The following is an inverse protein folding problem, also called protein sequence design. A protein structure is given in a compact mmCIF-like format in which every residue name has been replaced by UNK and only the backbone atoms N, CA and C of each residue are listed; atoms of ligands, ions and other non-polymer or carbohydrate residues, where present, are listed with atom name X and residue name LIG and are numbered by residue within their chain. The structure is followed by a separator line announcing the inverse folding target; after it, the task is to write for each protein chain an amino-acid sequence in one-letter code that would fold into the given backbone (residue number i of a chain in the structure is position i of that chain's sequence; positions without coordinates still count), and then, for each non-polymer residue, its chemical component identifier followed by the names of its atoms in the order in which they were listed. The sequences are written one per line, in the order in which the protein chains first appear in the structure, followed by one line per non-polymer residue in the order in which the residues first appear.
data_IF_524167468646
#
_entry.id   IF_524167468646
#
_cell.length_a   1.000
_cell.length_b   1.000
_cell.length_c   1.000
_cell.angle_alpha   90.00
_cell.angle_beta   90.00
_cell.angle_gamma   90.00
#
_symmetry.space_group_name_H-M   'P 1'
#
loop_
_entity.id
_entity.type
_entity.pdbx_description
1 polymer ?
#
# COMPACT_ATOMS: atom_id res chain seq x y z
N UNK A 1 -4.25 -2.19 47.02
CA UNK A 1 -4.12 -2.80 45.30
C UNK A 1 -3.68 -2.23 43.96
N UNK A 2 -3.03 -1.52 43.77
CA UNK A 2 -2.83 -0.64 42.58
C UNK A 2 -1.49 -1.25 42.19
N UNK A 3 -0.56 -1.80 42.73
CA UNK A 3 0.92 -1.78 42.10
C UNK A 3 0.99 -2.82 41.30
N UNK A 4 -0.24 -3.85 41.61
CA UNK A 4 0.22 -5.51 40.58
C UNK A 4 -0.44 -4.64 39.31
N UNK A 5 -1.45 -4.04 39.49
CA UNK A 5 -2.12 -3.96 37.92
C UNK A 5 -1.15 -2.61 37.14
N UNK A 6 -0.05 -1.82 37.70
CA UNK A 6 0.87 -0.85 37.13
C UNK A 6 2.11 -2.08 36.99
N UNK A 7 2.41 -3.37 37.87
CA UNK A 7 3.20 -4.32 37.19
C UNK A 7 2.56 -4.56 35.83
N UNK A 8 2.09 -4.96 35.95
CA UNK A 8 1.07 -6.26 34.91
C UNK A 8 1.16 -4.97 33.57
N UNK A 9 0.84 -3.57 33.52
CA UNK A 9 0.53 -2.91 32.43
C UNK A 9 1.96 -2.53 31.92
N UNK A 10 2.81 -2.20 32.79
CA UNK A 10 4.21 -2.29 32.19
C UNK A 10 4.94 -3.20 31.36
N UNK A 11 4.34 -3.95 32.10
CA UNK A 11 5.29 -5.34 31.45
C UNK A 11 4.35 -5.82 30.66
N UNK A 12 3.15 -5.37 30.36
CA UNK A 12 2.72 -5.65 28.67
C UNK A 12 3.14 -5.30 27.84
N UNK A 13 3.17 -3.74 27.96
CA UNK A 13 4.08 -2.71 27.36
C UNK A 13 5.09 -3.15 26.71
N UNK A 14 6.28 -3.55 27.90
CA UNK A 14 7.71 -4.06 27.63
C UNK A 14 7.34 -4.77 26.53
N UNK A 15 6.80 -6.12 26.54
CA UNK A 15 6.54 -7.35 26.20
C UNK A 15 5.85 -6.82 24.22
N UNK A 16 4.98 -6.27 24.13
CA UNK A 16 4.43 -5.44 23.34
C UNK A 16 5.59 -4.80 22.36
N UNK A 17 6.59 -3.87 23.02
CA UNK A 17 7.67 -3.15 21.97
C UNK A 17 8.85 -4.35 21.44
N UNK A 18 9.24 -5.57 22.69
CA UNK A 18 9.88 -6.65 22.04
C UNK A 18 9.22 -7.31 21.11
N UNK A 19 8.20 -7.68 20.86
CA UNK A 19 7.35 -8.34 20.46
C UNK A 19 7.36 -7.51 18.33
N UNK A 20 7.09 -6.28 18.74
CA UNK A 20 7.38 -5.53 17.23
C UNK A 20 8.55 -5.50 16.70
N UNK A 21 9.86 -5.26 17.18
CA UNK A 21 11.01 -5.71 17.39
C UNK A 21 11.48 -6.85 16.60
N UNK A 22 10.58 -8.05 17.25
CA UNK A 22 10.75 -9.19 16.83
C UNK A 22 10.18 -9.21 15.49
N UNK A 23 9.14 -8.79 15.04
CA UNK A 23 7.97 -8.82 13.92
C UNK A 23 9.04 -8.13 13.45
N UNK A 24 9.51 -6.83 13.08
CA UNK A 24 10.49 -5.90 12.39
C UNK A 24 11.24 -7.20 11.29
N UNK A 25 12.14 -8.02 12.72
CA UNK A 25 13.23 -8.90 12.28
C UNK A 25 13.00 -9.60 10.98
N UNK A 26 11.39 -10.53 11.10
CA UNK A 26 10.65 -11.48 10.18
C UNK A 26 9.93 -10.75 9.37
N UNK A 27 9.59 -9.67 9.47
CA UNK A 27 9.51 -8.73 7.83
C UNK A 27 10.61 -8.45 7.01
N UNK A 28 11.91 -7.94 7.59
CA UNK A 28 13.01 -8.20 6.64
C UNK A 28 13.31 -9.27 6.43
N UNK A 29 13.84 -10.07 7.18
CA UNK A 29 13.65 -11.68 6.47
C UNK A 29 12.62 -12.16 5.32
N UNK A 30 11.68 -11.89 5.57
CA UNK A 30 10.68 -12.40 4.03
C UNK A 30 11.27 -11.23 3.37
N UNK A 31 11.03 -10.17 3.04
CA UNK A 31 11.25 -8.96 2.08
C UNK A 31 12.41 -9.42 1.11
N UNK A 32 13.63 -10.21 1.88
CA UNK A 32 14.73 -11.06 1.06
C UNK A 32 14.34 -11.94 0.73
N UNK A 33 14.08 -13.01 1.45
CA UNK A 33 13.69 -14.29 1.20
C UNK A 33 12.14 -15.18 0.65
N UNK A 34 11.11 -13.98 0.77
CA UNK A 34 10.02 -14.18 0.02
C UNK A 34 9.45 -15.12 0.56
N UNK A 35 9.79 -15.83 2.04
CA UNK A 35 8.91 -16.85 2.84
C UNK A 35 9.74 -16.11 3.97
N UNK A 36 8.80 -17.25 5.13
CA UNK A 36 8.58 -16.97 6.48
C UNK A 36 9.80 -17.93 7.07
N UNK A 37 11.03 -17.61 7.96
CA UNK A 37 11.12 -18.51 8.53
C UNK A 37 11.62 -19.53 9.40
N UNK A 38 11.80 -20.93 9.38
CA UNK A 38 11.46 -22.12 10.19
C UNK A 38 11.94 -21.70 11.53
N UNK A 39 11.75 -21.93 12.69
CA UNK A 39 11.52 -22.16 14.15
C UNK A 39 13.18 -21.75 14.71
N UNK A 40 14.14 -23.03 14.38
CA UNK A 40 14.91 -23.18 14.39
C UNK A 40 15.58 -21.68 13.82
N UNK A 41 15.53 -21.03 12.13
CA UNK A 41 16.24 -20.19 11.71
C UNK A 41 15.80 -18.66 13.00
N UNK A 42 14.38 -19.02 13.19
CA UNK A 42 14.23 -17.90 14.14
C UNK A 42 14.47 -17.18 14.87
N UNK A 43 14.98 -18.64 15.79
CA UNK A 43 16.09 -18.44 17.08
C UNK A 43 17.18 -18.22 16.71
N UNK A 44 17.86 -17.96 15.93
CA UNK A 44 18.72 -17.18 15.40
C UNK A 44 18.66 -15.86 15.32
N UNK A 45 17.85 -15.80 13.82
CA UNK A 45 17.39 -14.37 14.08
C UNK A 45 17.59 -13.34 15.00
N UNK A 46 16.44 -14.03 16.35
CA UNK A 46 15.96 -13.14 17.29
C UNK A 46 16.70 -13.13 18.44
N UNK A 47 18.22 -14.03 18.09
CA UNK A 47 19.37 -14.00 19.31
C UNK A 47 18.57 -14.81 20.41
N UNK A 48 17.58 -16.14 20.38
CA UNK A 48 16.84 -16.91 21.36
C UNK A 48 17.90 -18.33 21.75
N UNK A 49 17.96 -18.72 22.69
CA UNK A 49 18.83 -19.79 22.71
C UNK A 49 17.91 -21.30 23.14
N UNK A 50 16.86 -21.52 22.97
CA UNK A 50 15.69 -22.62 22.77
C UNK A 50 14.49 -21.86 22.03
N UNK A 51 13.92 -22.88 21.42
CA UNK A 51 12.58 -22.73 20.74
C UNK A 51 11.33 -22.84 22.12
N UNK A 52 11.36 -22.84 23.23
CA UNK A 52 9.92 -22.53 23.86
C UNK A 52 9.85 -21.02 23.85
N UNK A 53 10.61 -19.90 23.98
CA UNK A 53 10.41 -18.45 23.81
C UNK A 53 9.94 -18.40 22.42
N UNK A 54 10.41 -18.63 21.60
CA UNK A 54 10.63 -18.39 20.06
C UNK A 54 8.87 -18.98 19.68
N UNK A 55 8.36 -20.52 20.49
CA UNK A 55 6.88 -20.79 19.80
C UNK A 55 5.84 -19.70 20.54
N UNK A 56 6.63 -19.09 22.36
CA UNK A 56 5.33 -18.59 22.55
C UNK A 56 5.50 -16.66 21.93
N UNK A 57 6.52 -16.48 21.42
CA UNK A 57 6.51 -15.13 20.03
C UNK A 57 5.63 -15.62 19.47
N UNK A 58 5.81 -16.28 17.96
CA UNK A 58 4.87 -16.88 17.38
C UNK A 58 3.77 -16.91 17.90
N UNK A 59 2.97 -17.89 18.82
CA UNK A 59 1.74 -17.78 19.56
C UNK A 59 1.17 -16.47 19.35
N UNK A 60 2.15 -15.24 20.10
CA UNK A 60 1.58 -14.34 20.36
C UNK A 60 1.27 -13.42 19.42
N UNK A 61 2.34 -13.75 18.01
CA UNK A 61 2.34 -12.94 16.80
C UNK A 61 0.78 -13.73 15.96
N UNK A 62 0.78 -14.51 16.15
CA UNK A 62 -0.80 -15.16 14.94
C UNK A 62 -1.62 -15.01 16.15
N UNK A 63 -1.89 -14.47 17.18
CA UNK A 63 -2.82 -14.45 17.97
C UNK A 63 -3.38 -12.62 17.73
N UNK A 64 -2.31 -11.61 17.11
CA UNK A 64 -2.08 -10.64 16.86
C UNK A 64 -2.98 -10.20 15.37
N UNK A 65 -2.49 -11.40 14.91
CA UNK A 65 -3.04 -11.02 13.08
C UNK A 65 -1.97 -11.21 12.14
N UNK A 66 -0.33 -11.34 12.98
CA UNK A 66 0.67 -10.82 12.30
C UNK A 66 1.54 -12.20 11.20
N UNK A 67 1.10 -13.01 12.16
CA UNK A 67 1.27 -14.67 11.87
C UNK A 67 0.21 -15.65 11.14
N UNK A 68 0.61 -16.15 10.83
CA UNK A 68 -0.49 -17.68 10.37
C UNK A 68 0.00 -18.98 10.21
N UNK A 69 -0.51 -19.81 10.08
CA UNK A 69 0.09 -20.85 9.71
C UNK A 69 -0.66 -22.05 8.56
N UNK A 70 0.00 -22.23 7.71
CA UNK A 70 -0.53 -23.33 6.73
C UNK A 70 -1.14 -24.49 6.81
N UNK A 71 -1.81 -25.39 6.03
CA UNK A 71 -2.36 -26.52 6.66
C UNK A 71 -1.34 -27.77 6.93
N UNK A 72 0.05 -27.19 6.26
CA UNK A 72 1.52 -28.28 6.98
C UNK A 72 2.19 -27.79 7.85
N UNK A 73 1.41 -27.20 8.43
CA UNK A 73 2.12 -26.17 9.95
C UNK A 73 3.35 -25.25 9.62
N UNK A 74 3.48 -24.98 8.41
CA UNK A 74 4.42 -23.39 8.07
C UNK A 74 3.83 -22.21 8.23
N UNK A 75 4.83 -21.75 8.95
CA UNK A 75 4.49 -20.20 8.95
C UNK A 75 4.47 -19.77 7.31
N UNK A 76 2.80 -18.47 8.05
CA UNK A 76 2.90 -17.54 6.48
C UNK A 76 2.50 -16.39 6.81
N UNK A 77 2.70 -15.09 6.03
CA UNK A 77 2.16 -13.87 6.82
C UNK A 77 1.01 -14.06 7.53
N UNK A 78 0.54 -13.22 8.11
CA UNK A 78 -0.82 -13.15 8.69
C UNK A 78 -1.52 -11.68 7.97
N UNK A 79 -2.67 -11.01 7.61
CA UNK A 79 -3.16 -10.59 7.35
C UNK A 79 -2.74 -8.99 7.96
N UNK A 80 -1.96 -8.66 9.13
CA UNK A 80 -1.32 -7.25 9.59
C UNK A 80 -0.04 -7.54 9.35
N UNK A 81 0.53 -8.47 8.74
CA UNK A 81 1.87 -8.89 8.61
C UNK A 81 2.71 -7.08 7.44
N UNK A 82 1.68 -6.67 7.47
CA UNK A 82 1.63 -5.37 5.92
C UNK A 82 1.56 -4.26 6.33
N UNK A 83 0.94 -4.30 7.35
CA UNK A 83 0.54 -3.33 8.08
C UNK A 83 1.52 -2.00 8.13
N UNK A 84 1.88 -1.01 8.17
CA UNK A 84 2.68 -0.40 8.31
C UNK A 84 1.98 1.22 9.31
N UNK A 85 2.59 1.69 10.33
CA UNK A 85 1.95 2.99 11.17
C UNK A 85 2.02 4.27 10.04
N UNK A 86 0.59 5.01 10.17
CA UNK A 86 0.90 6.82 9.48
C UNK A 86 1.02 7.05 11.27
N UNK A 87 1.88 8.23 10.09
CA UNK A 87 2.28 9.38 11.41
C UNK A 87 1.58 10.44 11.23
N UNK A 88 1.12 11.06 12.09
CA UNK A 88 0.94 12.18 11.47
C UNK A 88 1.27 13.19 10.60
N UNK A 89 0.53 14.43 10.36
CA UNK A 89 0.62 15.05 9.09
C UNK A 89 2.36 15.87 9.39
N UNK A 90 2.77 15.71 8.74
CA UNK A 90 4.63 16.62 8.39
C UNK A 90 3.83 17.55 7.87
N UNK A 91 3.88 18.79 8.36
CA UNK A 91 3.93 20.10 7.35
C UNK A 91 5.20 20.13 5.92
N UNK A 92 4.89 20.30 5.09
CA UNK A 92 5.83 20.53 3.96
C UNK A 92 6.06 22.02 4.33
N UNK A 93 6.99 22.61 4.89
CA UNK A 93 7.97 24.02 5.19
C UNK A 93 8.55 23.76 6.36
N UNK A 94 7.87 24.79 7.41
CA UNK A 94 9.02 25.00 8.88
C UNK A 94 8.72 23.45 9.65
N UNK A 95 9.30 23.65 10.22
CA UNK A 95 9.53 22.48 11.29
C UNK A 95 8.38 22.40 12.56
N UNK A 96 7.50 21.30 12.76
CA UNK A 96 6.82 21.32 13.48
C UNK A 96 7.22 20.53 14.79
N UNK A 97 7.01 20.65 15.99
CA UNK A 97 6.89 19.57 16.69
C UNK A 97 6.68 18.49 16.77
N UNK A 98 7.46 16.94 17.01
CA UNK A 98 6.43 15.64 16.89
C UNK A 98 5.44 15.53 17.78
N UNK A 99 4.54 14.90 17.94
CA UNK A 99 3.50 14.45 18.64
C UNK A 99 3.49 13.39 19.02
N UNK A 100 3.02 12.57 19.99
CA UNK A 100 3.09 11.54 19.98
C UNK A 100 1.57 11.29 19.92
N UNK A 101 1.46 10.56 18.69
CA UNK A 101 -0.02 10.04 18.16
C UNK A 101 -0.20 8.63 18.00
N UNK A 102 -1.14 8.30 18.35
CA UNK A 102 -1.63 6.82 17.86
C UNK A 102 -1.57 6.77 16.57
N UNK A 103 -0.76 5.92 16.44
CA UNK A 103 -0.78 5.53 14.70
C UNK A 103 -1.79 4.35 14.29
N UNK A 104 -2.51 4.84 13.56
CA UNK A 104 -3.28 4.18 12.55
C UNK A 104 -2.17 3.06 11.70
N UNK A 105 -2.90 1.79 11.85
CA UNK A 105 -1.84 1.47 10.51
C UNK A 105 -3.26 0.90 9.28
N UNK A 106 -1.84 0.59 8.64
CA UNK A 106 -2.19 0.68 6.91
C UNK A 106 -1.83 -0.18 6.44
N UNK A 107 -2.54 -1.10 5.83
CA UNK A 107 -1.34 -1.72 4.48
C UNK A 107 -1.79 -1.46 2.87
N UNK A 108 -1.04 -1.06 2.65
CA UNK A 108 -0.73 0.06 0.91
C UNK A 108 -1.49 -0.99 0.24
N UNK A 109 -1.56 -1.97 0.11
CA UNK A 109 -1.85 -2.79 -1.03
C UNK A 109 -3.95 -2.54 -0.68
N UNK A 110 -4.28 -2.94 0.70
CA UNK A 110 -5.61 -2.56 0.69
C UNK A 110 -6.01 -1.26 0.81
N UNK A 111 -5.18 -0.09 1.03
CA UNK A 111 -5.80 1.10 0.70
C UNK A 111 -5.76 1.47 -0.50
N UNK A 112 -4.73 1.29 -1.12
CA UNK A 112 -4.51 1.41 -2.84
C UNK A 112 -6.01 0.80 -3.97
N UNK A 113 -5.93 -0.26 -3.16
CA UNK A 113 -6.82 -1.69 -4.23
C UNK A 113 -8.19 -2.43 -3.29
N UNK A 114 -9.09 -1.41 -4.13
CA UNK A 114 -10.47 -2.07 -3.56
C UNK A 114 -10.72 -3.06 -4.11
N UNK A 115 -10.48 -3.42 -5.47
CA UNK A 115 -10.97 -4.25 -6.84
C UNK A 115 -9.73 -5.10 -6.67
N UNK A 116 -9.17 -5.81 -6.46
CA UNK A 116 -7.70 -6.68 -6.69
C UNK A 116 -8.06 -7.62 -7.97
N UNK A 117 -9.68 -8.23 -8.21
CA UNK A 117 -9.64 -8.87 -9.43
C UNK A 117 -9.68 -7.83 -10.90
N UNK A 118 -10.00 -6.51 -10.71
CA UNK A 118 -10.07 -5.89 -11.69
C UNK A 118 -9.33 -4.47 -11.55
N UNK A 119 -7.89 -4.67 -10.87
CA UNK A 119 -7.13 -3.59 -10.87
C UNK A 119 -5.84 -4.15 -11.42
N UNK A 120 -5.20 -2.83 -12.46
CA UNK A 120 -3.95 -3.46 -12.97
C UNK A 120 -3.16 -2.05 -12.51
N UNK A 121 -1.59 -2.45 -12.61
CA UNK A 121 -0.52 -1.26 -12.52
C UNK A 121 0.00 -1.06 -13.80
N UNK A 122 -0.29 0.32 -14.09
CA UNK A 122 0.21 0.82 -15.67
C UNK A 122 1.33 1.71 -14.96
N UNK A 123 2.24 1.79 -16.12
CA UNK A 123 3.34 2.73 -15.72
C UNK A 123 3.45 3.73 -16.91
N UNK A 124 3.47 5.05 -16.28
CA UNK A 124 3.30 6.27 -17.26
C UNK A 124 4.56 6.51 -17.78
N UNK A 125 4.24 7.24 -19.08
CA UNK A 125 4.82 7.50 -20.39
C UNK A 125 4.63 8.72 -20.87
N UNK A 126 5.76 9.79 -20.78
CA UNK A 126 5.13 11.07 -21.43
C UNK A 126 4.58 12.40 -20.09
N UNK A 127 4.06 13.44 -20.61
CA UNK A 127 4.33 14.42 -19.64
C UNK A 127 2.90 15.21 -19.45
N UNK A 128 1.47 14.44 -20.27
CA UNK A 128 0.49 14.97 -20.66
C UNK A 128 -0.27 15.16 -19.54
N UNK A 129 -0.44 14.66 -18.29
CA UNK A 129 -0.68 15.13 -17.12
C UNK A 129 0.41 15.64 -15.86
N UNK A 130 1.26 16.26 -16.26
CA UNK A 130 1.96 16.73 -15.22
C UNK A 130 1.37 18.10 -14.35
N UNK A 131 0.64 18.52 -14.66
CA UNK A 131 -0.47 19.59 -13.79
C UNK A 131 -1.09 18.85 -12.72
N UNK A 132 -1.81 17.51 -13.23
CA UNK A 132 -2.25 16.71 -12.20
C UNK A 132 -1.60 16.03 -11.42
N UNK A 133 -0.07 16.28 -11.46
CA UNK A 133 1.19 15.46 -10.38
C UNK A 133 1.18 14.28 -11.37
N UNK A 134 1.20 13.57 -12.09
CA UNK A 134 1.26 12.25 -12.49
C UNK A 134 2.49 12.82 -13.47
N UNK A 135 3.75 12.15 -13.10
CA UNK A 135 5.22 12.57 -13.86
C UNK A 135 5.59 11.02 -14.83
N UNK A 136 6.30 11.59 -15.80
CA UNK A 136 7.03 10.56 -16.74
C UNK A 136 7.82 9.21 -15.73
N UNK A 137 7.42 8.01 -15.66
CA UNK A 137 7.40 7.02 -14.51
C UNK A 137 7.02 7.05 -13.29
N UNK A 138 5.90 7.17 -12.83
CA UNK A 138 5.18 6.56 -11.95
C UNK A 138 4.35 5.91 -12.46
N UNK A 139 3.93 5.18 -11.36
CA UNK A 139 2.85 3.73 -11.87
C UNK A 139 1.43 4.15 -11.26
N UNK A 140 1.08 4.41 -12.04
CA UNK A 140 -0.91 4.80 -11.32
C UNK A 140 -1.74 3.48 -11.64
N UNK A 141 -2.76 3.36 -10.77
CA UNK A 141 -3.58 2.20 -10.67
C UNK A 141 -4.55 2.32 -11.01
N UNK A 142 -4.89 1.11 -11.90
CA UNK A 142 -6.25 1.29 -12.65
C UNK A 142 -7.07 0.44 -12.30
N UNK A 143 -8.11 0.74 -11.83
CA UNK A 143 -9.67 -0.18 -12.00
C UNK A 143 -10.27 -0.67 -13.18
N UNK A 144 -9.75 -1.42 -13.83
CA UNK A 144 -10.76 -2.21 -15.08
C UNK A 144 -12.36 -1.87 -15.14
N UNK A 145 -13.07 -0.91 -15.40
CA UNK A 145 -14.62 -0.33 -15.06
C UNK A 145 -14.85 0.12 -16.46
N UNK A 146 -16.03 -0.02 -17.45
CA UNK A 146 -15.90 0.60 -18.88
C UNK A 146 -16.76 1.98 -18.38
N UNK A 147 -17.55 1.94 -17.13
CA UNK A 147 -17.94 3.11 -16.47
C UNK A 147 -17.48 4.12 -15.77
N UNK A 148 -17.54 5.10 -16.61
CA UNK A 148 -16.21 6.51 -15.89
C UNK A 148 -16.99 7.83 -15.97
N UNK A 149 -16.87 8.66 -15.24
CA UNK A 149 -17.52 10.12 -15.30
C UNK A 149 -17.28 11.02 -15.48
N UNK A 150 -17.53 12.32 -16.12
CA UNK A 150 -16.82 13.48 -16.38
C UNK A 150 -16.03 14.03 -15.29
N UNK A 151 -15.02 14.36 -15.33
CA UNK A 151 -13.88 14.31 -14.11
C UNK A 151 -12.67 13.24 -13.76
N UNK A 152 -13.04 12.24 -13.80
CA UNK A 152 -12.12 10.86 -13.83
C UNK A 152 -11.15 10.71 -14.56
N UNK A 153 -9.56 10.77 -13.84
CA UNK A 153 -8.60 10.44 -14.64
C UNK A 153 -9.19 8.72 -14.96
N UNK A 154 -8.93 8.93 -16.86
CA UNK A 154 -9.29 7.17 -17.34
C UNK A 154 -7.52 6.91 -17.97
N UNK A 155 -7.51 5.65 -18.41
CA UNK A 155 -7.12 5.15 -19.54
C UNK A 155 -7.78 4.71 -20.54
N UNK A 156 -7.98 5.77 -21.64
CA UNK A 156 -8.44 5.22 -22.85
C UNK A 156 -7.59 4.76 -23.69
N UNK A 157 -8.90 3.96 -24.75
CA UNK A 157 -8.20 3.78 -25.90
C UNK A 157 -8.61 4.15 -27.21
N UNK A 158 -8.40 5.11 -27.73
CA UNK A 158 -8.44 5.41 -29.24
C UNK A 158 -7.83 4.95 -30.67
N UNK A 159 -8.18 4.46 -31.34
CA UNK A 159 -7.69 4.04 -32.76
C UNK A 159 -6.48 2.90 -32.28
N UNK A 160 -6.52 2.15 -31.42
CA UNK A 160 -5.97 0.89 -30.88
C UNK A 160 -5.29 1.61 -30.08
N UNK A 161 -4.59 2.97 -29.72
CA UNK A 161 -3.39 3.46 -28.96
C UNK A 161 -3.69 3.77 -26.91
N UNK A 162 -3.57 3.13 -26.34
CA UNK A 162 -3.87 3.66 -24.98
C UNK A 162 -3.00 4.96 -24.44
N UNK A 163 -4.36 6.15 -23.83
CA UNK A 163 -3.53 7.41 -23.31
C UNK A 163 -4.18 7.62 -22.11
N UNK A 164 -3.61 8.08 -21.03
CA UNK A 164 -3.85 8.85 -20.08
C UNK A 164 -4.24 9.95 -20.06
N UNK A 165 -5.82 10.41 -19.89
CA UNK A 165 -6.39 11.67 -19.70
C UNK A 165 -7.54 11.93 -18.64
N UNK A 166 -7.69 13.22 -18.79
CA UNK A 166 -8.95 13.23 -17.94
C UNK A 166 -10.60 13.22 -18.75
N UNK A 167 -10.84 12.41 -18.13
CA UNK A 167 -12.81 12.20 -18.70
C UNK A 167 -13.20 13.52 -19.10
N UNK A 168 -13.37 14.40 -20.42
CA UNK A 168 -14.22 15.45 -19.93
C UNK A 168 -15.82 15.40 -21.09
N UNK A 169 -16.59 16.43 -20.64
CA UNK A 169 -17.57 16.32 -21.86
C UNK A 169 -17.72 17.48 -22.04
N UNK A 170 -17.87 17.68 -23.29
CA UNK A 170 -18.44 18.99 -24.04
C UNK A 170 -19.33 19.06 -25.13
N UNK A 171 -20.82 19.75 -24.97
CA UNK A 171 -21.54 19.60 -25.73
C UNK A 171 -21.97 18.04 -26.17
N UNK A 172 -22.60 17.33 -24.84
CA UNK A 172 -23.06 16.09 -24.56
C UNK A 172 -21.99 15.23 -24.88
N UNK A 173 -20.54 15.04 -25.85
CA UNK A 173 -19.85 14.33 -26.03
C UNK A 173 -18.65 14.15 -25.54
N UNK A 174 -18.10 12.79 -25.19
CA UNK A 174 -16.53 12.50 -24.02
C UNK A 174 -15.61 13.21 -25.07
N UNK A 175 -14.92 14.07 -24.55
CA UNK A 175 -13.52 14.64 -24.96
C UNK A 175 -12.45 13.45 -23.61
N UNK A 176 -11.14 14.27 -24.33
CA UNK A 176 -9.76 13.33 -23.37
C UNK A 176 -8.97 14.74 -22.74
N UNK A 177 -8.91 15.36 -22.27
CA UNK A 177 -8.81 16.57 -21.49
C UNK A 177 -6.97 16.33 -20.67
N UNK A 178 -6.07 16.78 -21.44
CA UNK A 178 -4.60 16.70 -21.20
C UNK A 178 -4.54 17.77 -19.87
N UNK A 179 -3.60 17.31 -18.50
CA UNK A 179 -3.47 18.26 -17.62
C UNK A 179 -2.06 18.65 -17.95
N UNK A 180 -1.71 19.15 -18.92
CA UNK A 180 -0.81 20.09 -19.92
C UNK A 180 -1.39 20.69 -21.11
N UNK A 181 -0.85 22.49 -20.68
CA UNK A 181 -1.17 23.22 -22.15
C UNK A 181 -0.29 23.29 -23.09
N UNK A 182 0.94 22.04 -23.62
CA UNK A 182 1.62 21.58 -24.65
C UNK A 182 0.63 20.41 -25.16
N UNK A 183 -0.53 19.95 -24.63
CA UNK A 183 -1.05 18.87 -25.64
C UNK A 183 -2.53 19.70 -25.98
N UNK A 184 -2.94 19.44 -26.97
CA UNK A 184 -4.63 19.74 -27.24
C UNK A 184 -5.72 18.49 -26.52
N UNK A 185 -6.92 19.05 -26.47
CA UNK A 185 -8.24 18.17 -26.09
C UNK A 185 -8.30 17.33 -26.92
N UNK A 186 -8.18 15.87 -26.86
CA UNK A 186 -8.87 14.97 -27.62
C UNK A 186 -10.51 15.08 -27.94
N UNK A 187 -10.83 15.45 -28.98
CA UNK A 187 -12.24 14.92 -29.54
C UNK A 187 -12.25 13.35 -30.53
N UNK A 188 -12.39 12.64 -29.68
CA UNK A 188 -12.23 11.30 -30.46
C UNK A 188 -13.70 11.62 -31.80
N UNK A 189 -12.92 11.27 -33.10
CA UNK A 189 -13.87 11.21 -34.30
C UNK A 189 -14.41 9.74 -34.54
N UNK A 190 -14.35 8.32 -33.91
CA UNK A 190 -14.47 7.44 -33.83
C UNK A 190 -15.36 6.69 -32.33
N UNK A 191 -14.89 5.63 -32.26
CA UNK A 191 -15.15 4.62 -31.16
C UNK A 191 -14.29 5.20 -30.41
N UNK A 192 -14.15 5.42 -28.98
CA UNK A 192 -13.52 5.47 -27.53
C UNK A 192 -13.86 4.47 -26.22
N UNK A 193 -12.74 3.80 -25.97
CA UNK A 193 -12.73 2.62 -24.65
C UNK A 193 -12.63 3.26 -23.88
N UNK A 194 -13.04 3.42 -22.78
CA UNK A 194 -12.79 3.08 -21.76
C UNK A 194 -12.18 1.87 -21.18
N UNK A 195 -10.75 1.86 -20.94
CA UNK A 195 -10.19 1.15 -20.29
C UNK A 195 -10.44 0.59 -18.69
N UNK A 196 -10.33 1.63 -18.11
CA UNK A 196 -10.20 1.93 -16.68
C UNK A 196 -9.97 3.16 -16.14
N UNK A 197 -10.34 3.51 -14.95
CA UNK A 197 -10.46 4.57 -13.92
C UNK A 197 -9.62 4.60 -13.27
N UNK A 198 -8.57 5.58 -13.79
CA UNK A 198 -7.26 5.89 -12.17
C UNK A 198 -7.67 5.99 -11.05
N UNK A 199 -7.52 5.04 -9.93
CA UNK A 199 -7.85 5.17 -8.54
C UNK A 199 -6.92 5.71 -7.60
N UNK A 200 -5.68 5.70 -8.45
CA UNK A 200 -4.64 5.93 -7.18
C UNK A 200 -2.90 6.02 -7.99
N UNK A 201 -1.99 6.59 -7.20
CA UNK A 201 -0.80 6.41 -7.96
C UNK A 201 0.16 6.31 -7.11
N UNK A 202 1.59 5.67 -7.25
CA UNK A 202 2.69 5.63 -6.46
C UNK A 202 3.92 6.26 -7.31
N UNK A 203 5.00 6.63 -6.60
CA UNK A 203 6.05 6.63 -7.00
C UNK A 203 7.24 6.38 -6.06
N UNK A 204 8.38 6.07 -6.86
CA UNK A 204 9.66 5.34 -6.06
C UNK A 204 10.45 6.17 -6.17
N UNK A 205 11.52 6.97 -5.29
CA UNK A 205 12.40 7.97 -5.29
C UNK A 205 13.98 7.07 -5.30
N UNK A 206 14.05 6.01 -4.62
CA UNK A 206 14.99 5.53 -4.80
C UNK A 206 14.97 3.98 -4.57
#
# INVERSE_FOLDING_TARGET
MNLTIERSFHYRLAMENIDSTYLAKLQDYYAENGVLPPYSTIMGIIGMKSKSPVAALVARLKLQGYLESTPEKRLKPGRRFFERPIFDSVRAGFPSPAGDANHDMLTIDEYLVSHPSSTVLVNVKGDSMIDAGILPGDTVIVEKRAMANAGDMVIAIIDNEFTLKTLGKEKNEYVLIPANPNYPVIRPKGGMEIFGVVVGQFRKYK
#
